data_IF_505853665708
#
_entry.id   IF_505853665708
#
_cell.length_a   1.000
_cell.length_b   1.000
_cell.length_c   1.000
_cell.angle_alpha   90.00
_cell.angle_beta   90.00
_cell.angle_gamma   90.00
#
_symmetry.space_group_name_H-M   'P 1'
#
loop_
_entity.id
_entity.type
_entity.pdbx_description
1 polymer ?
#
# COMPACT_ATOMS: atom_id res chain seq x y z
N UNK A 1 8.47 23.55 -21.39
CA UNK A 1 9.30 22.57 -21.55
C UNK A 1 9.25 21.42 -22.93
N UNK A 2 9.77 21.23 -23.77
CA UNK A 2 9.31 20.44 -24.84
C UNK A 2 9.15 19.28 -24.82
N UNK A 3 8.74 18.80 -25.93
CA UNK A 3 7.80 17.58 -25.83
C UNK A 3 8.82 15.87 -25.41
N UNK A 4 9.95 16.54 -26.31
CA UNK A 4 10.90 15.39 -27.11
C UNK A 4 11.97 15.86 -25.72
N UNK A 5 11.92 16.28 -24.74
CA UNK A 5 13.07 16.66 -23.51
C UNK A 5 11.85 15.99 -22.46
N UNK A 6 10.98 15.51 -22.51
CA UNK A 6 9.48 14.94 -21.46
C UNK A 6 9.63 13.49 -21.76
N UNK A 7 9.76 13.05 -23.55
CA UNK A 7 10.22 11.70 -23.48
C UNK A 7 11.51 11.32 -23.46
N UNK A 8 12.86 11.69 -23.26
CA UNK A 8 14.26 11.71 -22.41
C UNK A 8 13.76 11.69 -21.28
N UNK A 9 13.05 12.15 -20.35
CA UNK A 9 13.10 11.72 -18.53
C UNK A 9 12.05 10.48 -18.64
N UNK A 10 11.27 10.31 -20.09
CA UNK A 10 10.46 8.90 -19.31
C UNK A 10 11.43 8.16 -19.44
N UNK A 11 12.17 7.96 -20.14
CA UNK A 11 13.14 6.26 -20.99
C UNK A 11 14.28 6.69 -20.21
N UNK A 12 14.59 7.65 -19.45
CA UNK A 12 15.85 8.03 -18.16
C UNK A 12 15.19 7.44 -17.02
N UNK A 13 14.01 7.69 -16.38
CA UNK A 13 13.37 6.94 -15.00
C UNK A 13 13.26 5.55 -15.35
N UNK A 14 12.23 5.49 -16.77
CA UNK A 14 11.97 4.01 -16.74
C UNK A 14 12.91 2.88 -16.75
N UNK A 15 13.84 3.28 -17.44
CA UNK A 15 15.27 2.59 -17.68
C UNK A 15 14.92 1.94 -18.84
N UNK A 16 14.24 2.56 -20.00
CA UNK A 16 14.15 1.53 -21.14
C UNK A 16 13.74 2.90 -22.35
N UNK A 17 13.91 2.52 -23.31
CA UNK A 17 13.20 3.08 -24.46
C UNK A 17 11.77 2.97 -24.47
N UNK A 18 11.08 4.12 -25.03
CA UNK A 18 9.73 3.92 -24.75
C UNK A 18 9.11 3.35 -26.54
N UNK A 19 8.37 2.84 -26.63
CA UNK A 19 7.88 2.58 -28.23
C UNK A 19 6.83 3.51 -29.01
N UNK A 20 7.40 3.32 -29.84
CA UNK A 20 6.28 4.10 -30.65
C UNK A 20 4.94 4.79 -30.46
N UNK A 21 4.38 3.35 -29.90
CA UNK A 21 2.69 3.43 -30.03
C UNK A 21 2.57 4.24 -28.03
N UNK A 22 4.16 3.67 -27.07
CA UNK A 22 4.13 4.51 -26.08
C UNK A 22 4.12 6.01 -26.21
N UNK A 23 4.79 6.54 -27.07
CA UNK A 23 4.94 8.11 -27.48
C UNK A 23 3.64 8.74 -28.07
N UNK A 24 2.98 7.52 -29.09
CA UNK A 24 1.89 8.52 -29.57
C UNK A 24 1.22 8.70 -28.39
N UNK A 25 0.85 7.78 -27.30
CA UNK A 25 -0.14 7.69 -26.06
C UNK A 25 0.09 9.06 -25.56
N UNK A 26 1.16 9.53 -24.92
CA UNK A 26 1.87 10.75 -24.43
C UNK A 26 1.41 11.53 -24.86
N UNK A 27 2.31 11.54 -26.21
CA UNK A 27 1.64 12.68 -27.12
C UNK A 27 -0.34 12.99 -27.20
N UNK A 28 -0.69 11.95 -27.45
CA UNK A 28 -2.66 12.16 -27.52
C UNK A 28 -3.15 12.81 -26.32
N UNK A 29 -2.21 13.01 -24.83
CA UNK A 29 -2.49 13.56 -24.29
C UNK A 29 -2.33 15.11 -24.16
N UNK A 30 -1.16 15.58 -24.66
CA UNK A 30 -1.13 16.86 -25.10
C UNK A 30 -1.94 17.14 -26.31
N UNK A 31 -1.96 16.42 -27.59
CA UNK A 31 -2.35 17.27 -28.42
C UNK A 31 -4.17 16.74 -28.50
N UNK A 32 -4.57 15.79 -28.20
CA UNK A 32 -6.27 15.42 -28.17
C UNK A 32 -7.01 16.02 -27.11
N UNK A 33 -6.51 15.46 -25.89
CA UNK A 33 -6.60 15.93 -24.77
C UNK A 33 -6.44 17.43 -23.83
N UNK A 34 -5.43 17.91 -24.99
CA UNK A 34 -4.91 19.50 -24.38
C UNK A 34 -4.76 19.84 -23.46
N UNK A 35 -4.07 18.82 -22.66
CA UNK A 35 -3.30 18.99 -21.62
C UNK A 35 -1.95 19.50 -21.73
N UNK A 36 -1.81 20.65 -20.55
CA UNK A 36 -0.27 21.20 -20.26
C UNK A 36 0.94 20.18 -19.97
N UNK A 37 1.92 20.61 -21.27
CA UNK A 37 3.41 19.42 -20.39
C UNK A 37 3.86 19.18 -19.12
N UNK A 38 3.41 20.12 -18.36
CA UNK A 38 3.88 20.57 -16.89
C UNK A 38 2.57 19.07 -16.39
N UNK A 39 1.76 19.24 -16.35
CA UNK A 39 0.35 17.77 -16.19
C UNK A 39 1.34 16.26 -16.21
N UNK A 40 1.59 16.32 -17.25
CA UNK A 40 2.28 15.03 -17.88
C UNK A 40 3.62 14.79 -17.54
N UNK A 41 4.25 16.05 -17.34
CA UNK A 41 5.73 16.22 -15.86
C UNK A 41 5.55 15.58 -14.84
N UNK A 42 4.44 15.62 -13.89
CA UNK A 42 4.27 15.73 -12.81
C UNK A 42 3.33 14.04 -12.47
N UNK A 43 2.56 13.97 -13.96
CA UNK A 43 2.60 12.58 -13.64
C UNK A 43 3.49 11.11 -13.63
N UNK A 44 4.24 11.61 -14.37
CA UNK A 44 6.11 10.87 -14.57
C UNK A 44 6.12 11.10 -13.26
N UNK A 45 6.33 12.31 -12.65
CA UNK A 45 7.08 12.45 -11.18
C UNK A 45 6.26 11.68 -10.18
N UNK A 46 5.14 11.32 -9.66
CA UNK A 46 4.35 10.48 -9.03
C UNK A 46 4.64 9.02 -9.65
N UNK A 47 4.64 8.49 -11.19
CA UNK A 47 5.32 6.99 -11.39
C UNK A 47 6.63 7.21 -10.66
N UNK A 48 7.55 7.76 -10.41
CA UNK A 48 8.72 7.82 -10.07
C UNK A 48 9.07 7.54 -8.58
N UNK A 49 8.24 7.85 -7.43
CA UNK A 49 8.47 8.65 -6.35
C UNK A 49 7.13 7.25 -5.90
N UNK A 50 6.20 6.89 -6.53
CA UNK A 50 5.37 5.43 -5.91
C UNK A 50 6.50 3.90 -6.61
N UNK A 51 7.68 4.47 -6.92
CA UNK A 51 8.17 3.27 -7.64
C UNK A 51 7.67 2.35 -8.91
N UNK A 52 6.22 2.84 -9.05
CA UNK A 52 5.30 2.03 -10.36
C UNK A 52 5.72 2.80 -11.77
N UNK A 53 7.15 2.71 -12.20
CA UNK A 53 7.40 2.91 -13.64
C UNK A 53 6.74 2.30 -14.93
N UNK A 54 5.60 2.31 -14.75
CA UNK A 54 4.39 1.78 -16.27
C UNK A 54 3.82 2.97 -16.68
N UNK A 55 3.35 3.05 -17.92
CA UNK A 55 2.50 3.53 -18.72
C UNK A 55 1.23 3.36 -18.27
N UNK A 56 0.62 2.18 -17.86
CA UNK A 56 -0.33 1.73 -17.30
C UNK A 56 -0.61 2.86 -16.01
N UNK A 57 0.26 2.30 -15.22
CA UNK A 57 0.13 3.56 -14.04
C UNK A 57 0.23 5.46 -14.17
N UNK A 58 1.08 5.51 -15.10
CA UNK A 58 0.62 6.88 -15.67
C UNK A 58 -0.49 7.16 -16.31
N UNK A 59 -1.12 6.37 -17.06
CA UNK A 59 -2.26 6.35 -17.56
C UNK A 59 -3.66 6.92 -16.78
N UNK A 60 -3.80 5.76 -15.87
CA UNK A 60 -4.38 5.95 -14.22
C UNK A 60 -3.96 7.11 -13.57
N UNK A 61 -2.93 8.21 -13.45
CA UNK A 61 -2.86 9.19 -13.18
C UNK A 61 -3.93 10.10 -13.92
N UNK A 62 -3.12 10.11 -15.79
CA UNK A 62 -3.67 10.87 -15.97
C UNK A 62 -5.21 11.17 -16.30
N UNK A 63 -5.62 9.74 -16.26
CA UNK A 63 -6.97 9.64 -15.95
C UNK A 63 -7.77 10.46 -15.13
N UNK A 64 -7.35 10.03 -13.74
CA UNK A 64 -7.78 11.06 -12.62
C UNK A 64 -7.49 12.61 -12.89
N UNK A 65 -6.45 12.92 -13.34
CA UNK A 65 -6.59 14.39 -13.34
C UNK A 65 -7.72 14.56 -14.47
N UNK A 66 -7.69 14.19 -15.44
CA UNK A 66 -8.87 14.41 -16.76
C UNK A 66 -10.08 14.75 -15.70
N UNK A 67 -10.73 13.50 -14.53
CA UNK A 67 -11.96 12.95 -13.83
C UNK A 67 -11.93 14.88 -13.66
N UNK A 68 -10.86 15.42 -12.23
CA UNK A 68 -10.99 16.56 -11.69
C UNK A 68 -10.83 17.70 -12.30
N UNK A 69 -10.37 17.23 -13.44
CA UNK A 69 -10.56 18.57 -15.07
C UNK A 69 -8.88 19.36 -13.95
N UNK A 70 -7.76 18.78 -14.03
CA UNK A 70 -7.04 19.03 -13.49
C UNK A 70 -5.81 18.82 -14.77
N UNK A 71 -5.74 20.12 -15.59
CA UNK A 71 -5.07 20.30 -16.87
C UNK A 71 -4.25 21.30 -17.12
N UNK A 72 -3.89 21.93 -16.43
CA UNK A 72 -3.03 23.08 -16.21
C UNK A 72 -2.25 22.83 -14.43
N UNK A 73 -0.81 23.40 -15.21
CA UNK A 73 -0.05 23.47 -14.27
C UNK A 73 -0.52 24.04 -12.76
N UNK A 74 -1.31 25.48 -12.96
CA UNK A 74 -2.44 25.89 -11.75
C UNK A 74 -3.03 25.01 -11.00
N UNK A 75 -3.96 24.02 -11.67
CA UNK A 75 -4.56 23.39 -11.19
C UNK A 75 -4.16 22.10 -10.34
N UNK A 76 -2.71 22.30 -10.62
CA UNK A 76 -1.70 20.92 -9.75
C UNK A 76 -1.55 21.26 -8.79
N UNK A 77 -1.10 22.89 -8.59
CA UNK A 77 -0.80 23.56 -7.52
C UNK A 77 -2.29 23.46 -6.48
N UNK A 78 -3.06 23.95 -7.13
CA UNK A 78 -4.38 24.08 -6.14
C UNK A 78 -4.79 22.50 -5.45
N UNK A 79 -5.08 21.29 -6.82
CA UNK A 79 -5.25 20.39 -6.20
C UNK A 79 -4.11 19.87 -5.23
N UNK A 80 -2.62 20.20 -4.82
CA UNK A 80 -1.75 19.77 -3.92
C UNK A 80 -2.51 20.61 -3.03
N UNK A 81 -2.69 21.62 -2.74
CA UNK A 81 -2.41 22.50 -1.65
C UNK A 81 -3.80 21.90 -0.93
N UNK A 82 -5.01 21.87 -1.36
CA UNK A 82 -6.34 21.43 -1.08
C UNK A 82 -6.05 19.62 -0.85
N UNK A 83 -5.47 18.79 -1.10
CA UNK A 83 -4.84 17.45 -0.79
C UNK A 83 -4.01 17.41 0.29
N UNK A 84 -2.94 18.89 0.35
CA UNK A 84 -2.32 19.19 1.98
C UNK A 84 -3.16 19.37 3.07
N UNK A 85 -4.09 20.17 2.55
CA UNK A 85 -5.34 20.84 3.28
C UNK A 85 -5.76 20.08 4.14
N UNK A 86 -6.24 18.81 3.35
CA UNK A 86 -6.80 17.47 4.10
C UNK A 86 -6.81 16.84 4.31
N UNK A 87 -5.23 16.51 4.17
CA UNK A 87 -4.36 15.83 4.92
C UNK A 87 -4.00 16.52 6.31
N UNK A 88 -4.09 17.62 6.61
CA UNK A 88 -3.53 18.40 8.06
C UNK A 88 -5.26 18.54 8.70
N UNK A 89 -6.41 18.26 7.87
CA UNK A 89 -7.60 18.39 8.54
C UNK A 89 -7.99 16.98 8.80
N UNK A 90 -7.81 16.14 8.31
CA UNK A 90 -7.63 14.15 8.51
C UNK A 90 -7.05 14.47 9.95
N UNK A 91 -5.53 14.94 10.34
CA UNK A 91 -5.13 14.84 11.57
C UNK A 91 -6.02 15.78 12.57
N UNK A 92 -7.04 16.59 12.41
CA UNK A 92 -7.75 17.20 13.12
C UNK A 92 -9.55 16.84 13.52
N UNK A 93 -9.72 16.08 12.30
CA UNK A 93 -11.05 14.99 12.55
C UNK A 93 -11.04 13.90 12.83
N UNK A 94 -9.99 13.35 13.75
CA UNK A 94 -10.37 12.45 14.31
C UNK A 94 -10.71 12.18 15.62
N UNK A 95 -11.87 12.18 15.79
CA UNK A 95 -12.81 11.73 17.18
C UNK A 95 -11.49 11.58 18.40
N UNK A 96 -11.97 12.02 19.41
CA UNK A 96 -11.20 12.30 20.43
C UNK A 96 -11.08 10.54 20.72
N UNK A 97 -11.62 9.94 20.91
CA UNK A 97 -11.45 8.24 20.67
C UNK A 97 -10.54 7.55 19.89
N UNK A 98 -10.37 8.58 18.77
CA UNK A 98 -9.22 7.55 17.48
C UNK A 98 -7.74 8.07 17.86
N UNK A 99 -7.83 8.94 18.41
CA UNK A 99 -6.39 10.30 19.34
C UNK A 99 -5.92 9.46 20.54
N UNK A 100 -6.29 8.17 20.98
CA UNK A 100 -5.64 7.58 22.12
C UNK A 100 -4.28 7.18 22.08
N UNK A 101 -3.78 7.22 21.25
CA UNK A 101 -2.51 6.76 20.64
C UNK A 101 -1.32 7.24 20.25
N UNK A 102 -1.57 8.83 20.52
CA UNK A 102 -0.58 9.52 19.81
C UNK A 102 0.52 10.62 21.19
N UNK A 103 0.20 10.21 22.34
CA UNK A 103 1.26 10.95 23.56
C UNK A 103 2.31 9.56 23.87
N UNK A 104 3.56 10.09 24.17
CA UNK A 104 4.40 9.38 24.31
C UNK A 104 4.33 8.82 25.64
N UNK A 105 3.84 7.96 26.16
CA UNK A 105 3.45 6.89 27.40
C UNK A 105 4.00 5.69 26.92
N UNK A 106 5.49 5.60 27.27
CA UNK A 106 6.36 3.98 27.82
C UNK A 106 5.22 3.37 28.12
N UNK A 107 4.04 3.11 27.85
CA UNK A 107 3.18 1.59 28.23
C UNK A 107 4.36 0.42 27.89
N UNK A 108 4.91 -0.31 28.58
CA UNK A 108 5.77 -1.62 28.51
C UNK A 108 5.22 -2.16 27.33
N UNK A 109 5.41 -2.42 26.07
CA UNK A 109 4.75 -3.37 24.93
C UNK A 109 4.65 -4.77 26.02
N UNK A 110 3.54 -4.77 26.31
CA UNK A 110 3.17 -5.87 26.43
C UNK A 110 3.41 -7.13 25.80
N UNK A 111 4.47 -8.42 25.89
CA UNK A 111 4.89 -9.19 25.26
C UNK A 111 3.56 -9.41 24.38
N UNK A 112 3.70 -10.42 22.77
CA UNK A 112 2.99 -10.94 21.85
C UNK A 112 2.23 -11.92 23.04
N UNK A 113 3.19 -12.55 23.77
CA UNK A 113 3.18 -14.08 24.13
C UNK A 113 2.10 -13.68 25.59
N UNK A 114 1.63 -12.33 26.02
CA UNK A 114 1.05 -12.48 27.17
C UNK A 114 -0.21 -11.15 26.73
N UNK A 115 -0.39 -11.18 25.30
CA UNK A 115 -1.93 -10.53 25.33
C UNK A 115 -2.53 -11.50 25.07
N UNK A 116 -3.80 -11.44 25.79
CA UNK A 116 -5.23 -12.38 25.87
C UNK A 116 -6.06 -12.21 25.47
N UNK A 117 -6.14 -10.51 24.89
CA UNK A 117 -7.13 -10.51 23.74
C UNK A 117 -7.02 -10.76 22.38
N UNK A 118 -5.66 -10.91 21.56
CA UNK A 118 -5.10 -11.44 21.15
C UNK A 118 -5.09 -12.80 20.98
N UNK A 119 -4.73 -13.52 21.89
CA UNK A 119 -5.14 -15.02 21.68
C UNK A 119 -6.25 -15.48 21.35
N UNK A 120 -7.81 -14.85 22.06
CA UNK A 120 -8.86 -14.74 22.08
C UNK A 120 -9.63 -14.75 20.25
N UNK A 121 -8.79 -13.51 19.79
CA UNK A 121 -9.44 -13.36 18.88
C UNK A 121 -8.64 -14.35 17.27
N UNK A 122 -7.19 -14.98 17.97
CA UNK A 122 -6.68 -16.25 17.28
C UNK A 122 -7.55 -17.37 17.55
N UNK A 123 -8.02 -17.71 18.56
CA UNK A 123 -9.03 -18.77 18.79
C UNK A 123 -9.97 -18.84 18.40
N UNK A 124 -10.87 -18.09 18.21
CA UNK A 124 -12.13 -17.35 17.59
C UNK A 124 -11.79 -17.87 15.80
N UNK A 125 -10.96 -17.53 15.56
CA UNK A 125 -10.22 -17.66 13.91
C UNK A 125 -9.79 -18.82 13.60
N UNK A 126 -9.53 -19.79 14.61
CA UNK A 126 -8.92 -20.93 13.99
C UNK A 126 -9.95 -21.61 14.56
N UNK A 127 -11.11 -21.69 15.26
CA UNK A 127 -12.17 -22.26 15.62
C UNK A 127 -13.07 -22.74 14.20
N UNK A 128 -13.55 -21.26 14.16
CA UNK A 128 -14.16 -20.84 12.82
C UNK A 128 -13.88 -21.17 11.33
N UNK A 129 -12.51 -20.81 10.93
CA UNK A 129 -11.89 -20.89 10.01
C UNK A 129 -11.66 -22.44 9.59
N UNK A 130 -10.61 -23.23 10.59
CA UNK A 130 -10.25 -24.45 10.85
C UNK A 130 -10.21 -25.38 11.46
N UNK A 131 -12.06 -25.02 12.06
CA UNK A 131 -12.27 -26.09 13.00
C UNK A 131 -11.49 -26.49 13.63
N UNK A 132 -10.86 -25.84 14.11
CA UNK A 132 -9.32 -26.40 15.48
C UNK A 132 -9.58 -25.38 16.70
N UNK A 133 -9.08 -26.06 17.75
CA UNK A 133 -9.45 -25.63 18.95
C UNK A 133 -7.89 -25.30 19.27
N UNK A 134 -7.38 -23.87 18.83
CA UNK A 134 -5.94 -23.42 19.61
C UNK A 134 -5.99 -23.24 21.04
N UNK A 135 -5.01 -23.71 21.74
CA UNK A 135 -4.74 -23.97 23.30
C UNK A 135 -3.67 -22.35 23.64
N UNK A 136 -3.66 -22.01 24.84
CA UNK A 136 -3.12 -20.85 25.42
C UNK A 136 -1.48 -21.13 25.16
N UNK A 137 -1.56 -22.35 25.50
CA UNK A 137 0.16 -22.92 25.17
C UNK A 137 0.80 -22.85 24.08
N UNK A 138 0.08 -23.20 23.02
CA UNK A 138 0.17 -23.03 21.48
C UNK A 138 0.41 -21.78 21.69
N UNK A 139 -0.08 -21.09 21.56
CA UNK A 139 -0.09 -19.72 21.38
C UNK A 139 1.31 -18.75 21.43
N UNK A 140 1.91 -19.17 22.91
CA UNK A 140 2.20 -18.16 23.66
C UNK A 140 3.27 -19.08 23.06
N UNK A 141 3.60 -20.05 22.77
CA UNK A 141 5.01 -21.06 22.42
C UNK A 141 4.96 -20.41 21.13
N UNK A 142 4.31 -19.98 19.88
CA UNK A 142 4.81 -19.62 18.55
C UNK A 142 4.67 -18.03 18.52
N UNK A 143 4.34 -17.15 19.56
CA UNK A 143 4.42 -16.44 20.26
C UNK A 143 6.15 -15.92 20.49
N UNK A 144 6.59 -16.53 20.96
CA UNK A 144 7.96 -16.51 21.71
C UNK A 144 9.13 -16.73 20.95
N UNK A 145 8.44 -17.30 19.68
CA UNK A 145 9.42 -17.56 18.53
C UNK A 145 9.39 -16.64 17.70
N UNK A 146 8.20 -16.16 17.51
CA UNK A 146 8.51 -14.86 16.63
C UNK A 146 9.01 -13.72 16.66
N UNK A 147 9.12 -13.55 18.49
CA UNK A 147 9.86 -12.90 18.83
C UNK A 147 11.31 -12.59 19.34
N UNK A 148 11.81 -13.90 19.39
CA UNK A 148 13.32 -14.74 18.60
C UNK A 148 13.83 -14.55 17.61
N UNK A 149 12.95 -14.13 16.47
CA UNK A 149 12.99 -14.34 14.83
C UNK A 149 12.65 -13.17 14.12
N UNK A 150 13.05 -11.99 14.04
CA UNK A 150 12.35 -10.79 13.68
C UNK A 150 11.99 -11.17 12.13
N UNK A 151 12.14 -11.93 11.14
CA UNK A 151 11.94 -12.39 9.92
C UNK A 151 10.71 -13.39 9.49
N UNK A 152 10.13 -13.71 11.02
CA UNK A 152 9.58 -14.79 10.84
C UNK A 152 7.79 -13.72 11.50
N UNK A 153 7.14 -14.04 10.34
CA UNK A 153 5.90 -13.26 10.25
C UNK A 153 4.74 -14.08 11.63
N UNK A 154 4.40 -13.45 12.57
CA UNK A 154 3.66 -14.05 13.47
C UNK A 154 2.13 -13.65 12.64
N UNK A 155 1.24 -14.72 12.41
CA UNK A 155 0.15 -14.70 11.47
C UNK A 155 -0.36 -16.18 11.85
N UNK A 156 -1.82 -16.41 11.26
CA UNK A 156 -2.51 -17.23 11.73
C UNK A 156 -2.03 -18.69 10.91
N UNK A 157 -2.15 -18.58 9.50
CA UNK A 157 -1.16 -19.52 8.99
C UNK A 157 0.11 -20.32 9.23
N UNK A 158 0.84 -19.02 9.47
CA UNK A 158 2.27 -19.83 10.33
C UNK A 158 2.03 -20.76 11.37
N UNK A 159 1.28 -20.08 12.30
CA UNK A 159 0.82 -20.63 13.65
C UNK A 159 -0.50 -21.98 13.27
N UNK A 160 -0.90 -22.05 12.38
CA UNK A 160 -1.69 -23.57 11.51
C UNK A 160 -0.23 -24.12 11.19
N UNK A 161 0.00 -24.03 10.30
CA UNK A 161 1.74 -24.89 9.59
C UNK A 161 2.58 -25.34 11.02
N UNK A 162 2.68 -24.99 12.02
CA UNK A 162 3.36 -25.65 13.45
C UNK A 162 2.76 -26.59 14.11
N UNK A 163 1.17 -25.86 14.01
CA UNK A 163 0.22 -26.71 14.62
C UNK A 163 0.16 -27.85 14.15
N UNK A 164 0.14 -28.35 13.01
CA UNK A 164 -0.22 -29.43 12.20
C UNK A 164 0.94 -30.08 11.59
N UNK A 165 2.16 -29.58 12.17
CA UNK A 165 3.37 -29.92 11.18
C UNK A 165 3.50 -30.01 9.64
N UNK A 166 2.96 -28.79 8.88
CA UNK A 166 2.60 -29.12 7.57
C UNK A 166 3.07 -28.00 7.44
N UNK A 167 4.17 -27.89 5.58
CA UNK A 167 4.76 -26.78 4.98
C UNK A 167 3.73 -25.86 4.90
N UNK A 168 3.85 -24.75 5.18
CA UNK A 168 3.02 -22.99 4.66
C UNK A 168 1.74 -23.43 3.50
N UNK A 169 2.71 -23.69 2.22
CA UNK A 169 2.01 -23.65 1.11
C UNK A 169 0.64 -24.20 1.14
N UNK A 170 0.72 -25.38 1.51
CA UNK A 170 -0.14 -26.78 1.81
C UNK A 170 -1.81 -26.26 2.90
N UNK A 171 -1.28 -25.69 3.71
CA UNK A 171 -2.08 -25.06 4.61
C UNK A 171 -2.78 -23.56 3.81
N UNK A 172 -2.16 -23.21 3.15
CA UNK A 172 -2.82 -21.59 2.46
C UNK A 172 -3.24 -22.08 1.22
N UNK A 173 -3.01 -23.27 0.54
CA UNK A 173 -3.86 -23.82 -0.78
C UNK A 173 -5.17 -24.09 0.08
N UNK A 174 -5.09 -24.99 0.93
CA UNK A 174 -6.26 -26.05 1.31
C UNK A 174 -7.35 -25.01 1.92
N UNK A 175 -6.67 -23.23 2.33
CA UNK A 175 -7.76 -22.32 2.93
C UNK A 175 -8.29 -21.87 1.50
N UNK A 176 -7.90 -21.23 0.62
CA UNK A 176 -8.08 -20.34 -0.58
C UNK A 176 -8.49 -21.48 -1.39
N UNK A 177 -8.73 -23.35 -1.50
CA UNK A 177 -9.45 -24.07 -2.91
C UNK A 177 -10.40 -24.54 -2.20
N UNK A 178 -11.23 -24.08 -0.58
CA UNK A 178 -12.69 -24.54 -0.28
C UNK A 178 -13.74 -23.57 -0.91
#
# INVERSE_FOLDING_TARGET
MELSDLIKRFEQNFGRLLSPIEIQQITDWLTVDKFEIEVLEYALNECVLNNARTLKYFNSIMKRCADNGIKTLEAIQLHEANRNRKKQDQNGNVPAWSNEHSEHEQKEKIPVAENMELYDCFKDWFAEKFNMQLTLEQYQKFAAICDKDPERQFNPFQMCARILNKPLEIIVNRFFTK
#
